data_IF_019079162989
#
_entry.id   IF_019079162989
#
_cell.length_a   1.000
_cell.length_b   1.000
_cell.length_c   1.000
_cell.angle_alpha   90.00
_cell.angle_beta   90.00
_cell.angle_gamma   90.00
#
_symmetry.space_group_name_H-M   'P 1'
#
loop_
_entity.id
_entity.type
_entity.pdbx_description
1 polymer ?
#
# COMPACT_ATOMS: atom_id res chain seq x y z
N UNK A 1 52.26 -5.70 -37.15
CA UNK A 1 52.10 -5.21 -35.59
C UNK A 1 50.44 -4.42 -36.27
N UNK A 2 49.59 -5.90 -35.68
CA UNK A 2 48.25 -5.95 -35.68
C UNK A 2 47.73 -5.34 -34.13
N UNK A 3 47.20 -4.07 -34.03
CA UNK A 3 46.59 -4.22 -32.45
C UNK A 3 45.19 -4.87 -32.86
N UNK A 4 45.24 -5.45 -31.89
CA UNK A 4 43.91 -6.36 -31.62
C UNK A 4 43.37 -4.86 -30.58
N UNK A 5 42.43 -4.26 -31.05
CA UNK A 5 41.23 -3.51 -30.24
C UNK A 5 40.28 -4.06 -29.90
N UNK A 6 40.93 -4.40 -28.57
CA UNK A 6 39.25 -5.09 -27.06
C UNK A 6 38.58 -4.33 -26.77
N UNK A 7 37.52 -3.94 -27.96
CA UNK A 7 36.20 -3.04 -27.80
C UNK A 7 35.35 -4.24 -26.35
N UNK A 8 35.88 -4.04 -25.00
CA UNK A 8 34.80 -4.21 -24.15
C UNK A 8 33.78 -3.98 -24.32
N UNK A 9 32.50 -4.62 -24.68
CA UNK A 9 30.93 -4.39 -25.33
C UNK A 9 29.88 -4.36 -23.54
N UNK A 10 30.73 -3.92 -22.65
CA UNK A 10 29.55 -3.86 -21.45
C UNK A 10 28.71 -2.10 -21.42
N UNK A 11 27.53 -2.37 -21.86
CA UNK A 11 26.69 -1.59 -22.06
C UNK A 11 27.29 -1.12 -20.84
N UNK A 12 26.84 0.43 -20.32
CA UNK A 12 27.38 1.12 -19.42
C UNK A 12 26.52 1.06 -18.60
N UNK A 13 26.74 0.61 -17.30
CA UNK A 13 25.37 0.58 -16.01
C UNK A 13 24.34 1.26 -15.91
N UNK A 14 24.99 2.84 -16.49
CA UNK A 14 23.93 3.66 -16.32
C UNK A 14 22.19 3.28 -17.61
N UNK A 15 22.52 2.47 -18.66
CA UNK A 15 21.71 2.26 -19.48
C UNK A 15 20.74 1.08 -19.05
N UNK A 16 21.71 0.35 -17.91
CA UNK A 16 20.46 -1.08 -17.44
C UNK A 16 19.51 -0.47 -16.23
N UNK A 17 20.41 0.63 -15.65
CA UNK A 17 19.58 0.70 -14.51
C UNK A 17 18.56 1.64 -14.58
N UNK A 18 18.40 2.46 -16.01
CA UNK A 18 17.34 3.44 -16.75
C UNK A 18 16.24 1.88 -17.27
N UNK A 19 17.09 0.84 -18.28
CA UNK A 19 15.69 0.25 -18.43
C UNK A 19 15.34 -0.62 -17.72
N UNK A 20 16.03 -0.32 -16.42
CA UNK A 20 15.22 -1.36 -14.68
C UNK A 20 14.14 -0.61 -14.37
N UNK A 21 14.29 0.91 -14.38
CA UNK A 21 13.35 1.95 -14.03
C UNK A 21 12.16 1.59 -15.19
N UNK A 22 12.53 2.17 -16.14
CA UNK A 22 11.20 2.21 -16.89
C UNK A 22 10.42 0.92 -17.16
N UNK A 23 10.73 -0.15 -16.46
CA UNK A 23 10.18 -1.74 -16.73
C UNK A 23 9.60 -1.64 -15.32
N UNK A 24 10.05 -1.62 -14.37
CA UNK A 24 9.11 -0.86 -13.21
C UNK A 24 7.85 0.26 -13.40
N UNK A 25 8.00 1.25 -13.74
CA UNK A 25 7.45 2.32 -14.30
C UNK A 25 6.21 1.96 -14.88
N UNK A 26 6.58 0.90 -15.75
CA UNK A 26 5.73 0.29 -16.70
C UNK A 26 4.55 -1.31 -16.14
N UNK A 27 5.31 -1.20 -14.79
CA UNK A 27 4.84 -2.29 -13.92
C UNK A 27 3.48 -2.56 -13.66
N UNK A 28 2.42 -2.99 -14.10
CA UNK A 28 0.96 -2.95 -13.27
C UNK A 28 0.66 -3.09 -11.86
N UNK A 29 -0.31 -2.67 -11.37
CA UNK A 29 -0.44 -3.29 -10.30
C UNK A 29 -0.90 -4.60 -9.94
N UNK A 30 -0.72 -5.27 -9.28
CA UNK A 30 -1.16 -6.86 -8.87
C UNK A 30 -2.49 -6.37 -8.53
N UNK A 31 -2.82 -5.37 -7.54
CA UNK A 31 -4.65 -5.52 -7.21
C UNK A 31 -5.08 -3.96 -7.54
N UNK A 32 -5.98 -3.49 -7.54
CA UNK A 32 -6.47 -2.47 -7.80
C UNK A 32 -8.06 -2.78 -7.25
N UNK A 33 -8.15 -2.11 -6.03
CA UNK A 33 -9.95 -2.44 -5.74
C UNK A 33 -10.08 -0.96 -5.82
N UNK A 34 -11.58 -0.34 -6.09
CA UNK A 34 -11.95 0.71 -6.56
C UNK A 34 -13.54 0.56 -5.36
N UNK A 35 -13.72 2.28 -5.04
CA UNK A 35 -15.09 2.07 -4.25
C UNK A 35 -15.44 3.27 -4.71
N UNK A 36 -17.03 3.08 -4.62
CA UNK A 36 -17.60 4.73 -4.82
C UNK A 36 -18.84 4.56 -3.16
N UNK A 37 -18.95 5.27 -2.98
CA UNK A 37 -19.53 5.69 -1.51
C UNK A 37 -20.90 5.98 -1.85
N UNK A 38 -21.85 4.59 -1.02
CA UNK A 38 -23.45 5.17 -1.25
C UNK A 38 -23.86 6.31 -0.75
N UNK A 39 -23.42 7.38 -0.07
CA UNK A 39 -24.45 8.16 1.00
C UNK A 39 -23.50 9.57 0.18
N UNK A 40 -22.30 9.65 -0.21
CA UNK A 40 -21.47 10.44 -0.87
C UNK A 40 -21.02 10.72 -2.24
N UNK A 41 -20.38 11.44 -2.67
CA UNK A 41 -19.78 11.29 -4.02
C UNK A 41 -18.04 11.32 -4.20
N UNK A 42 -18.02 10.91 -3.12
CA UNK A 42 -16.54 10.18 -2.48
C UNK A 42 -16.27 8.91 -3.44
N UNK A 43 -14.69 9.08 -3.72
CA UNK A 43 -14.21 7.40 -4.70
C UNK A 43 -13.18 7.29 -3.65
N UNK A 44 -12.98 5.99 -4.19
CA UNK A 44 -11.50 5.46 -3.12
C UNK A 44 -10.76 4.33 -3.85
N UNK A 45 -9.81 4.02 -3.98
CA UNK A 45 -8.89 3.34 -4.41
C UNK A 45 -7.94 2.87 -3.24
N UNK A 46 -7.85 1.32 -3.69
CA UNK A 46 -6.73 1.06 -2.88
C UNK A 46 -5.62 -0.39 -3.72
N UNK A 47 -4.70 0.43 -4.33
CA UNK A 47 -3.69 -0.18 -4.92
C UNK A 47 -2.59 -1.06 -4.30
N UNK A 48 -2.25 -2.22 -4.69
CA UNK A 48 -1.40 -2.92 -4.52
C UNK A 48 -0.53 -2.74 -5.58
N UNK A 49 0.85 -2.51 -5.57
CA UNK A 49 1.68 -2.74 -6.67
C UNK A 49 2.16 -3.97 -6.78
N UNK A 50 2.65 -4.70 -5.70
CA UNK A 50 2.92 -5.99 -5.41
C UNK A 50 2.90 -6.51 -4.03
N UNK A 51 2.41 -7.89 -3.97
CA UNK A 51 2.40 -8.50 -2.67
C UNK A 51 3.81 -9.20 -2.49
N UNK A 52 4.97 -8.81 -2.89
CA UNK A 52 6.41 -9.56 -2.11
C UNK A 52 6.16 -9.89 -0.78
N UNK A 53 6.60 -10.73 -0.58
CA UNK A 53 6.66 -11.47 0.93
C UNK A 53 5.32 -11.70 1.49
N UNK A 54 4.40 -11.60 0.71
CA UNK A 54 2.90 -12.15 1.30
C UNK A 54 2.14 -10.99 1.70
N UNK A 55 2.60 -9.68 1.89
CA UNK A 55 1.81 -8.75 2.09
C UNK A 55 2.28 -7.06 1.35
N UNK A 56 1.22 -5.94 1.57
CA UNK A 56 1.51 -4.99 0.85
C UNK A 56 1.19 -4.17 2.37
N UNK A 57 1.99 -2.98 2.58
CA UNK A 57 1.92 -1.44 2.98
C UNK A 57 1.62 0.12 2.08
N UNK A 58 0.58 0.19 3.33
CA UNK A 58 0.47 2.13 2.54
C UNK A 58 -0.01 2.85 2.83
N UNK A 59 -0.31 3.75 4.09
CA UNK A 59 -1.30 5.21 4.28
C UNK A 59 -2.17 5.05 3.45
N UNK A 60 -3.72 5.78 4.05
CA UNK A 60 -4.66 6.26 3.58
C UNK A 60 -4.31 7.59 2.97
N UNK A 61 -4.89 7.82 2.03
CA UNK A 61 -4.83 10.08 1.95
C UNK A 61 -6.04 9.93 1.72
N UNK A 62 -6.61 11.06 2.01
CA UNK A 62 -8.05 11.86 1.52
C UNK A 62 -7.57 13.43 0.90
N UNK A 63 -8.20 13.93 -0.15
CA UNK A 63 -7.74 14.92 -0.67
C UNK A 63 -9.00 15.47 -1.54
N UNK A 64 -9.38 16.40 -1.98
CA UNK A 64 -10.50 16.43 -3.15
C UNK A 64 -9.96 16.34 -4.55
N UNK A 65 -10.06 15.96 -5.79
CA UNK A 65 -9.32 15.64 -7.09
C UNK A 65 -8.45 14.63 -7.06
N UNK A 66 -8.02 13.66 -5.74
CA UNK A 66 -7.57 12.73 -6.08
C UNK A 66 -8.21 11.24 -7.21
N UNK A 67 -7.46 11.40 -7.66
CA UNK A 67 -7.34 10.04 -8.69
C UNK A 67 -6.69 8.69 -8.33
N UNK A 68 -6.92 7.45 -9.22
CA UNK A 68 -6.31 6.37 -9.59
C UNK A 68 -4.85 6.51 -9.96
N UNK A 69 -4.55 7.21 -10.57
CA UNK A 69 -3.20 7.37 -11.40
C UNK A 69 -2.38 7.92 -10.26
N UNK A 70 -2.56 8.60 -8.85
CA UNK A 70 -2.10 9.25 -7.97
C UNK A 70 -1.81 8.21 -7.40
N UNK A 71 -2.86 7.34 -7.29
CA UNK A 71 -2.88 6.07 -5.70
C UNK A 71 -2.11 4.90 -6.27
N UNK A 72 -1.96 5.05 -7.85
CA UNK A 72 -0.76 4.01 -8.27
C UNK A 72 0.73 4.04 -7.98
N UNK A 73 1.01 6.11 -8.53
CA UNK A 73 2.40 6.22 -8.01
C UNK A 73 2.85 6.03 -6.93
N UNK A 74 1.43 6.47 -6.09
CA UNK A 74 2.23 6.32 -4.88
C UNK A 74 2.23 4.64 -4.16
N UNK A 75 1.59 4.38 -4.78
CA UNK A 75 2.09 2.61 -4.78
C UNK A 75 3.49 1.60 -4.72
N UNK A 76 3.46 2.70 -6.19
CA UNK A 76 5.24 2.17 -6.29
C UNK A 76 6.11 2.70 -5.74
N UNK A 77 5.92 4.08 -5.26
CA UNK A 77 7.11 5.02 -4.33
C UNK A 77 7.00 3.80 -2.86
N UNK A 78 6.04 3.74 -2.41
CA UNK A 78 5.90 2.51 -1.25
C UNK A 78 6.68 1.03 -1.33
N UNK A 79 7.06 0.99 -2.68
CA UNK A 79 7.22 -0.49 -2.83
C UNK A 79 8.76 -0.06 -2.39
N UNK A 80 9.28 1.29 -3.71
CA UNK A 80 10.47 1.28 -3.22
C UNK A 80 10.91 1.24 -1.84
N UNK A 81 10.28 2.61 -1.20
CA UNK A 81 10.33 2.66 0.06
C UNK A 81 10.51 1.38 1.12
N UNK A 82 10.33 0.21 1.11
CA UNK A 82 10.22 -0.90 1.42
C UNK A 82 10.82 -1.72 1.07
N UNK A 83 11.31 -1.64 -0.05
CA UNK A 83 12.72 -1.95 -0.62
C UNK A 83 14.40 -1.44 0.02
N UNK A 84 14.34 -0.44 0.60
CA UNK A 84 15.38 0.39 0.92
C UNK A 84 14.96 0.25 2.04
N UNK A 85 14.30 0.62 2.86
CA UNK A 85 14.28 0.56 4.93
C UNK A 85 12.91 0.28 5.06
N UNK A 86 12.34 -0.93 4.73
CA UNK A 86 11.26 -1.44 5.48
C UNK A 86 11.09 -2.84 6.00
N UNK A 87 10.31 -3.16 6.11
CA UNK A 87 9.99 -4.97 6.22
C UNK A 87 10.13 -5.21 4.31
N UNK A 88 10.27 -6.53 4.23
CA UNK A 88 10.08 -7.30 3.11
C UNK A 88 8.81 -7.41 2.29
N UNK A 89 7.94 -6.37 2.35
CA UNK A 89 6.46 -6.15 1.26
C UNK A 89 6.92 -5.87 0.60
N UNK A 90 5.51 -5.72 0.14
CA UNK A 90 5.32 -4.99 -1.15
C UNK A 90 4.77 -3.70 -1.11
N UNK A 91 4.51 -2.66 -1.69
CA UNK A 91 4.17 -1.56 -1.88
C UNK A 91 2.51 -1.52 -2.42
N UNK A 92 1.39 -0.93 -1.70
CA UNK A 92 0.28 -0.11 -1.47
C UNK A 92 0.25 1.28 -1.20
N UNK A 93 -0.98 1.91 -1.83
CA UNK A 93 -1.13 2.85 -1.31
C UNK A 93 -2.85 2.85 -1.67
N UNK A 94 -3.70 3.35 -0.44
CA UNK A 94 -4.89 4.02 -0.76
C UNK A 94 -5.53 5.24 -0.48
N UNK A 95 -6.33 5.51 -1.44
CA UNK A 95 -7.08 6.97 -1.64
C UNK A 95 -8.42 7.62 -2.03
N UNK A 96 -8.70 8.56 -1.25
CA UNK A 96 -10.38 8.88 -0.90
C UNK A 96 -9.93 9.98 -1.56
N UNK A 97 -10.79 10.31 -3.18
CA UNK A 97 -11.40 11.86 -3.30
C UNK A 97 -13.04 12.24 -2.79
N UNK A 98 -12.26 13.39 -1.83
CA UNK A 98 -13.08 13.77 -1.54
C UNK A 98 -12.35 14.97 -0.45
N UNK A 99 -13.06 16.10 -0.24
CA UNK A 99 -13.01 17.07 0.67
C UNK A 99 -12.41 16.74 2.18
N UNK A 100 -11.44 16.71 2.77
CA UNK A 100 -11.16 16.41 4.00
C UNK A 100 -12.11 17.22 5.08
N UNK A 101 -12.36 18.66 5.08
CA UNK A 101 -12.97 19.39 5.65
C UNK A 101 -14.74 19.51 5.61
N UNK A 102 -14.85 18.52 4.62
CA UNK A 102 -16.81 18.11 4.72
C UNK A 102 -16.69 17.58 6.03
N UNK A 103 -18.10 18.28 6.87
CA UNK A 103 -18.59 17.69 8.27
C UNK A 103 -18.65 16.01 7.81
N UNK A 104 -19.26 15.52 6.71
CA UNK A 104 -19.14 14.19 6.45
C UNK A 104 -18.26 13.31 6.46
N UNK A 105 -17.22 13.57 6.55
CA UNK A 105 -15.73 12.85 6.19
C UNK A 105 -16.03 11.54 7.02
N UNK A 106 -16.20 12.01 8.07
CA UNK A 106 -16.27 10.26 9.21
C UNK A 106 -17.10 9.46 8.80
N UNK A 107 -18.18 9.61 8.40
CA UNK A 107 -19.25 8.62 7.59
C UNK A 107 -18.53 7.96 6.47
N UNK A 108 -17.79 8.66 5.58
CA UNK A 108 -17.01 8.32 4.71
C UNK A 108 -15.82 7.63 5.08
N UNK A 109 -14.97 7.82 5.84
CA UNK A 109 -13.92 6.95 6.26
C UNK A 109 -14.59 5.58 6.88
N UNK A 110 -15.69 5.87 8.18
CA UNK A 110 -16.05 4.30 8.34
C UNK A 110 -16.97 3.41 7.21
N UNK A 111 -17.74 3.95 5.65
CA UNK A 111 -17.87 3.19 4.60
C UNK A 111 -16.66 2.66 4.02
N UNK A 112 -15.68 3.45 3.94
CA UNK A 112 -14.16 3.41 3.20
C UNK A 112 -13.57 1.65 3.93
N UNK A 113 -13.45 2.37 5.29
CA UNK A 113 -12.53 0.81 6.14
C UNK A 113 -13.59 -0.44 6.38
N UNK A 114 -14.85 0.00 5.94
CA UNK A 114 -15.65 -1.31 6.26
C UNK A 114 -15.69 -2.12 4.90
N UNK A 115 -15.47 -1.10 3.65
CA UNK A 115 -15.48 -1.93 2.28
C UNK A 115 -13.96 -2.47 2.10
N UNK A 116 -12.93 -2.13 2.74
CA UNK A 116 -11.48 -2.44 2.61
C UNK A 116 -11.11 -3.43 3.93
N UNK A 117 -11.94 -3.78 4.93
CA UNK A 117 -11.71 -4.45 5.89
C UNK A 117 -11.48 -6.08 5.73
N UNK A 118 -11.90 -6.50 4.52
CA UNK A 118 -11.18 -8.03 4.10
C UNK A 118 -9.51 -7.91 3.47
N UNK A 119 -9.29 -7.02 2.78
CA UNK A 119 -7.86 -6.18 2.43
C UNK A 119 -7.10 -6.62 3.54
N UNK A 120 -7.54 -5.32 4.87
CA UNK A 120 -7.02 -5.53 5.90
C UNK A 120 -6.36 -6.56 6.54
N UNK A 121 -7.59 -7.25 6.37
CA UNK A 121 -7.60 -9.06 7.24
C UNK A 121 -6.45 -9.82 6.97
N UNK A 122 -6.32 -9.68 5.31
CA UNK A 122 -5.53 -10.71 5.09
C UNK A 122 -3.97 -10.18 4.22
N UNK A 123 -4.11 -9.21 3.71
CA UNK A 123 -2.38 -8.67 3.06
C UNK A 123 -1.94 -7.24 3.23
N UNK A 124 -3.21 -6.28 3.29
CA UNK A 124 -2.45 -5.66 3.00
C UNK A 124 -2.91 -4.17 4.55
N UNK A 125 -1.70 -3.39 4.65
CA UNK A 125 -1.78 -2.78 6.08
C UNK A 125 -1.53 -1.15 5.85
N UNK A 126 -2.67 -0.73 6.32
CA UNK A 126 -2.94 0.64 6.15
C UNK A 126 -2.61 1.58 7.76
N UNK A 127 -2.23 2.91 7.27
CA UNK A 127 -2.25 3.90 8.40
C UNK A 127 -2.15 5.52 8.00
N UNK A 128 -2.36 6.22 9.00
CA UNK A 128 -2.69 7.22 8.09
C UNK A 128 -1.66 7.82 7.15
N UNK A 129 -2.39 9.01 6.17
CA UNK A 129 -1.26 9.97 5.65
C UNK A 129 -2.29 11.51 5.13
N UNK A 130 -1.52 11.63 4.34
CA UNK A 130 -2.52 13.08 4.07
C UNK A 130 -3.55 13.70 4.55
N UNK A 131 -4.48 13.99 5.01
CA UNK A 131 -5.50 14.55 5.69
C UNK A 131 -6.53 13.20 6.29
N UNK A 132 -5.75 12.32 7.21
CA UNK A 132 -6.02 11.24 7.42
C UNK A 132 -5.17 11.03 8.77
N UNK A 133 -5.94 11.15 9.88
CA UNK A 133 -4.96 10.94 11.19
C UNK A 133 -5.33 9.79 11.71
N UNK A 134 -3.72 8.91 12.26
CA UNK A 134 -3.80 7.75 12.57
C UNK A 134 -4.15 6.81 13.47
N UNK A 135 -4.29 7.91 14.58
CA UNK A 135 -4.40 7.83 16.37
C UNK A 135 -6.17 7.99 16.45
N UNK A 136 -6.96 9.03 15.44
CA UNK A 136 -8.43 9.27 15.71
C UNK A 136 -9.05 8.95 14.81
N UNK A 137 -8.39 8.19 13.86
CA UNK A 137 -9.56 8.09 12.61
C UNK A 137 -8.87 6.63 12.04
N UNK A 138 -7.68 6.48 11.49
CA UNK A 138 -7.80 5.03 11.13
C UNK A 138 -7.88 3.79 12.13
N UNK A 139 -7.24 3.84 13.29
CA UNK A 139 -7.27 2.86 14.18
C UNK A 139 -8.48 2.51 14.92
N UNK A 140 -9.03 3.96 15.07
CA UNK A 140 -10.68 3.35 16.19
C UNK A 140 -11.31 2.62 14.95
N UNK A 141 -11.74 2.94 13.69
CA UNK A 141 -12.49 2.96 12.72
C UNK A 141 -12.18 1.29 12.33
N UNK A 142 -11.30 1.21 12.13
CA UNK A 142 -10.63 -0.41 11.55
C UNK A 142 -10.97 -1.35 12.55
N UNK A 143 -10.69 -0.95 13.76
CA UNK A 143 -10.93 -1.93 15.24
C UNK A 143 -12.75 -1.59 15.62
N UNK A 144 -13.51 -1.18 14.70
CA UNK A 144 -15.11 -1.02 15.12
C UNK A 144 -15.37 -1.80 13.53
N UNK A 145 -14.18 -1.88 12.67
CA UNK A 145 -14.74 -2.58 11.05
C UNK A 145 -14.51 -4.55 11.70
N UNK A 146 -13.55 -4.72 13.10
CA UNK A 146 -13.38 -5.99 13.49
C UNK A 146 -12.10 -6.08 12.83
N UNK A 147 -11.12 -5.18 12.44
CA UNK A 147 -9.65 -5.31 12.39
C UNK A 147 -8.64 -5.01 13.72
N UNK A 148 -8.09 -5.83 14.32
CA UNK A 148 -7.74 -5.79 15.42
C UNK A 148 -6.78 -4.51 15.14
N UNK A 149 -5.96 -4.57 14.08
CA UNK A 149 -4.97 -3.56 13.92
C UNK A 149 -4.83 -2.75 12.24
N UNK A 150 -4.65 -1.79 12.23
CA UNK A 150 -4.32 -1.57 10.90
C UNK A 150 -3.40 -1.90 9.83
N UNK A 151 -2.31 -3.16 10.30
CA UNK A 151 -1.93 -3.94 10.26
C UNK A 151 -1.42 -4.97 10.07
N UNK A 152 -3.04 -5.50 10.71
CA UNK A 152 -3.58 -7.07 10.30
C UNK A 152 -2.80 -7.72 9.50
N UNK A 153 -3.20 -7.03 8.03
CA UNK A 153 -3.23 -8.10 7.11
C UNK A 153 -1.52 -8.17 6.79
N UNK A 154 -0.88 -7.42 6.84
CA UNK A 154 0.81 -7.71 6.64
C UNK A 154 1.36 -8.57 7.84
N UNK A 155 0.50 -8.84 9.23
CA UNK A 155 1.07 -9.68 10.39
C UNK A 155 0.28 -10.72 9.66
N UNK A 156 -0.45 -11.20 9.05
CA UNK A 156 -1.26 -12.39 8.31
C UNK A 156 -0.61 -12.81 7.05
N UNK A 157 -0.44 -11.70 6.15
CA UNK A 157 0.62 -12.20 5.00
C UNK A 157 1.61 -12.45 4.94
N UNK A 158 2.47 -11.51 6.06
CA UNK A 158 3.74 -12.00 5.87
C UNK A 158 4.55 -12.60 7.00
N UNK A 159 4.24 -12.42 7.86
CA UNK A 159 4.88 -13.09 9.14
C UNK A 159 4.08 -14.51 9.80
N UNK A 160 3.53 -15.40 8.43
CA UNK A 160 2.84 -16.24 8.44
C UNK A 160 3.61 -16.95 9.63
N UNK A 161 2.78 -17.73 10.84
CA UNK A 161 3.31 -18.00 11.88
C UNK A 161 3.58 -19.73 11.29
N UNK A 162 4.08 -19.98 11.07
CA UNK A 162 4.87 -22.03 11.14
C UNK A 162 4.27 -23.05 11.98
N UNK A 163 3.82 -22.14 13.14
CA UNK A 163 3.17 -23.00 14.63
C UNK A 163 2.54 -22.37 14.75
N UNK A 164 1.06 -22.62 15.17
CA UNK A 164 0.22 -22.19 16.18
C UNK A 164 0.22 -21.34 17.17
N UNK A 165 1.20 -21.67 18.05
CA UNK A 165 2.04 -21.05 19.20
C UNK A 165 2.52 -19.84 18.88
N UNK A 166 2.34 -19.25 17.73
CA UNK A 166 3.01 -18.08 17.75
C UNK A 166 1.82 -17.11 17.53
N UNK A 167 0.84 -17.29 17.05
CA UNK A 167 -0.30 -16.37 16.74
C UNK A 167 -0.88 -16.02 18.33
N UNK A 168 -0.77 -17.09 19.34
CA UNK A 168 -1.29 -16.41 20.26
C UNK A 168 0.25 -15.76 21.23
N UNK A 169 1.39 -15.40 20.47
CA UNK A 169 2.17 -14.72 21.32
C UNK A 169 1.92 -13.25 20.65
N UNK A 170 1.53 -13.00 19.17
CA UNK A 170 1.52 -11.94 18.94
C UNK A 170 -0.30 -11.43 19.36
N UNK A 171 -1.16 -12.02 19.52
CA UNK A 171 -2.22 -11.88 20.24
C UNK A 171 -2.08 -11.58 21.63
N UNK A 172 -0.66 -11.52 22.51
CA UNK A 172 -0.48 -10.75 23.82
C UNK A 172 0.75 -9.84 24.09
N UNK A 173 0.73 -9.45 22.70
CA UNK A 173 1.73 -8.01 22.61
C UNK A 173 0.55 -7.07 22.92
N UNK A 174 -0.61 -6.50 23.00
CA UNK A 174 -1.67 -5.96 23.43
C UNK A 174 -1.41 -4.75 24.56
#
# INVERSE_FOLDING_TARGET
NVKKSYFCSAKPKVCIMNELLKKFEKKQPEIVFEWKDSETEAEGWVVINSLRGGAAGGGTRMRLGLDKHEVTSLAKTMEVKFSVSGPAIGGAKSGINFDPNDPRKQGVLKRWYHAVAPLLKNYYGTGGDLNVDEIHEVIPITEDCGVWHPQEGVFNGHFQPTEPQKIHRIGQLR
#
